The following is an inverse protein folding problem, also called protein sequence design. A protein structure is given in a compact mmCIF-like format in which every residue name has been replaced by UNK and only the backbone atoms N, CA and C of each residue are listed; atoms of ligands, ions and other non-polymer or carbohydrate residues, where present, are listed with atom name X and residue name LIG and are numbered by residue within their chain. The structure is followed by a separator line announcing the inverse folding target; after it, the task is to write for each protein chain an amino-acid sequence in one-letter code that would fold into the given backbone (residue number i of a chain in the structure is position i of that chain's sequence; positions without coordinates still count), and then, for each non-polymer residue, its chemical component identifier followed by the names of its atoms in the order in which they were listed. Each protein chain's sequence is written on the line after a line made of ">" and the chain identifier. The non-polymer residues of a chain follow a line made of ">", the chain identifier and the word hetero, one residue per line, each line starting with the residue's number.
data_IF_075279286811
#
_entry.id   IF_075279286811
#
_cell.length_a   1.000
_cell.length_b   1.000
_cell.length_c   1.000
_cell.angle_alpha   90.00
_cell.angle_beta   90.00
_cell.angle_gamma   90.00
#
_symmetry.space_group_name_H-M   'P 1'
#
loop_
_entity.id
_entity.type
_entity.pdbx_description
1 polymer ?
#
# COMPACT_ATOMS: atom_id res chain seq x y z
N UNK A 1 31.23 -33.66 12.81
CA UNK A 1 30.52 -33.25 11.83
C UNK A 1 29.75 -32.08 11.80
N UNK A 2 29.82 -31.70 10.09
CA UNK A 2 29.81 -30.69 9.90
C UNK A 2 28.26 -30.24 8.97
N UNK A 3 27.49 -29.50 9.63
CA UNK A 3 26.19 -29.02 8.39
C UNK A 3 26.23 -27.70 8.95
N UNK A 4 26.79 -26.64 8.52
CA UNK A 4 26.52 -25.37 7.99
C UNK A 4 25.66 -25.31 6.91
N UNK A 5 23.98 -24.98 7.12
CA UNK A 5 23.06 -24.08 6.18
C UNK A 5 22.96 -23.27 5.62
N UNK A 6 23.54 -22.55 4.93
CA UNK A 6 23.23 -20.73 4.70
C UNK A 6 22.41 -21.50 3.79
N UNK A 7 20.83 -20.98 4.36
CA UNK A 7 19.64 -20.51 4.26
C UNK A 7 19.40 -19.20 3.90
N UNK A 8 20.25 -18.68 2.56
CA UNK A 8 19.74 -17.60 2.17
C UNK A 8 18.73 -17.48 1.13
N UNK A 9 17.64 -16.93 2.34
CA UNK A 9 15.98 -16.78 1.82
C UNK A 9 16.61 -15.12 1.92
N UNK A 10 16.61 -14.42 1.09
CA UNK A 10 16.97 -13.04 1.21
C UNK A 10 15.86 -12.99 -0.23
N UNK A 11 14.58 -13.42 0.29
CA UNK A 11 12.82 -13.21 -0.38
C UNK A 11 12.99 -11.93 0.04
N UNK A 12 13.12 -10.90 -0.80
CA UNK A 12 12.64 -9.56 -0.47
C UNK A 12 11.46 -9.54 -1.53
N UNK A 13 10.00 -10.32 -1.08
CA UNK A 13 8.88 -11.11 -1.41
C UNK A 13 8.04 -9.43 -2.21
N UNK A 14 8.45 -9.27 -3.32
CA UNK A 14 7.32 -8.37 -3.85
C UNK A 14 5.96 -9.17 -3.84
N UNK A 15 5.11 -8.35 -2.67
CA UNK A 15 3.69 -9.24 -2.78
C UNK A 15 3.83 -8.06 -3.58
N UNK A 16 3.16 -8.22 -4.91
CA UNK A 16 2.56 -7.34 -5.68
C UNK A 16 1.00 -6.79 -5.43
N UNK A 17 0.83 -5.62 -4.71
CA UNK A 17 -0.17 -5.64 -3.68
C UNK A 17 -1.24 -5.21 -4.85
N UNK A 18 -2.05 -5.62 -5.09
CA UNK A 18 -3.15 -5.24 -5.90
C UNK A 18 -3.96 -4.18 -5.25
N UNK A 19 -3.34 -3.08 -5.98
CA UNK A 19 -3.90 -1.74 -5.77
C UNK A 19 -5.20 -1.50 -7.39
N UNK A 20 -6.15 -0.99 -6.55
CA UNK A 20 -6.92 -0.34 -7.73
C UNK A 20 -7.71 0.72 -7.58
N UNK A 21 -7.95 2.15 -8.35
CA UNK A 21 -8.39 2.96 -7.91
C UNK A 21 -10.23 3.25 -8.13
N UNK A 22 -10.93 3.39 -7.52
CA UNK A 22 -12.31 4.06 -7.66
C UNK A 22 -12.71 5.16 -7.19
N UNK A 23 -13.79 5.75 -7.66
CA UNK A 23 -14.23 7.01 -7.72
C UNK A 23 -15.47 7.10 -6.34
N UNK A 24 -15.47 7.12 -5.20
CA UNK A 24 -16.54 7.68 -4.26
C UNK A 24 -17.82 8.12 -5.22
N UNK A 25 -19.20 7.78 -4.36
CA UNK A 25 -20.18 8.85 -5.04
C UNK A 25 -19.92 9.95 -4.90
N UNK A 26 -19.28 10.74 -4.22
CA UNK A 26 -19.25 12.21 -3.75
C UNK A 26 -17.62 13.11 -5.01
N UNK A 27 -17.64 11.72 -5.88
CA UNK A 27 -16.83 12.58 -6.87
C UNK A 27 -15.19 12.15 -6.53
N UNK A 28 -14.77 11.68 -5.49
CA UNK A 28 -13.58 11.41 -4.54
C UNK A 28 -12.70 10.27 -4.98
N UNK A 29 -11.49 10.24 -5.77
CA UNK A 29 -10.76 9.64 -5.68
C UNK A 29 -10.48 8.37 -4.40
N UNK A 30 -10.28 7.05 -4.33
CA UNK A 30 -10.54 6.31 -3.77
C UNK A 30 -9.16 5.16 -3.61
N UNK A 31 -8.74 4.74 -3.12
CA UNK A 31 -7.57 3.44 -3.07
C UNK A 31 -8.06 2.58 -2.51
N UNK A 32 -8.16 1.27 -3.00
CA UNK A 32 -8.16 0.39 -2.59
C UNK A 32 -6.73 -0.75 -2.63
N UNK A 33 -6.07 -0.89 -1.54
CA UNK A 33 -4.79 -1.69 -1.25
C UNK A 33 -4.62 -2.83 -0.36
N UNK A 34 -4.69 -4.47 -0.66
CA UNK A 34 -5.31 -5.51 -0.17
C UNK A 34 -6.50 -5.58 1.04
N UNK A 35 -7.38 -5.44 0.42
CA UNK A 35 -8.75 -5.39 0.63
C UNK A 35 -9.46 -4.06 1.65
N UNK A 36 -8.10 -2.93 1.66
CA UNK A 36 -8.23 -2.20 2.74
C UNK A 36 -8.88 -0.36 1.72
N UNK A 37 -9.57 0.20 1.97
CA UNK A 37 -9.76 1.18 1.47
C UNK A 37 -8.92 2.48 2.01
N UNK A 38 -8.44 3.67 0.93
CA UNK A 38 -7.72 4.53 1.69
C UNK A 38 -8.41 5.73 0.84
N UNK A 39 -8.36 7.02 1.28
CA UNK A 39 -8.76 8.39 0.81
C UNK A 39 -7.35 9.27 0.82
N UNK A 40 -7.54 9.36 -0.59
CA UNK A 40 -6.22 10.44 -0.63
C UNK A 40 -6.16 12.02 0.37
N UNK A 41 -4.46 11.57 0.88
CA UNK A 41 -4.33 12.64 1.87
C UNK A 41 -3.79 13.73 1.38
N UNK A 42 -2.76 13.67 0.71
CA UNK A 42 -1.74 14.73 0.35
C UNK A 42 -1.07 14.33 -1.07
N UNK A 43 -1.22 15.29 -2.10
CA UNK A 43 -0.75 15.41 -3.24
C UNK A 43 0.60 15.92 -3.40
N UNK A 44 1.66 15.29 -3.81
CA UNK A 44 2.47 16.34 -4.51
C UNK A 44 3.14 15.83 -5.74
N UNK A 45 4.15 16.66 -6.53
CA UNK A 45 4.41 16.57 -7.65
C UNK A 45 4.60 15.49 -8.31
N UNK A 46 5.18 14.89 -7.59
CA UNK A 46 5.27 13.15 -7.59
C UNK A 46 4.92 11.86 -7.34
N UNK A 47 4.11 12.22 -5.93
CA UNK A 47 3.55 11.39 -5.00
C UNK A 47 2.14 11.49 -4.92
N UNK A 48 1.18 10.80 -4.28
CA UNK A 48 -0.17 10.54 -3.93
C UNK A 48 0.26 9.89 -3.16
N UNK A 49 -0.14 10.56 -1.07
CA UNK A 49 0.02 9.92 0.32
C UNK A 49 -1.75 9.76 0.02
N UNK A 50 -1.74 8.53 0.64
CA UNK A 50 -3.22 7.90 1.08
C UNK A 50 -2.93 7.17 2.36
N UNK A 51 -4.17 8.04 3.08
CA UNK A 51 -4.26 7.22 4.56
C UNK A 51 -6.12 6.29 4.66
N UNK A 52 -5.94 5.44 5.62
CA UNK A 52 -7.09 4.15 5.24
C UNK A 52 -8.09 5.43 6.29
N UNK A 53 -9.37 4.31 5.69
CA UNK A 53 -10.49 5.29 6.10
C UNK A 53 -10.98 4.84 7.11
N UNK A 54 -10.50 4.27 7.60
CA UNK A 54 -10.87 3.49 9.77
C UNK A 54 -10.57 4.37 10.60
N UNK A 55 -11.63 4.26 11.50
CA UNK A 55 -10.87 5.21 12.46
C UNK A 55 -9.63 4.66 13.62
N UNK A 56 -8.82 5.60 14.13
CA UNK A 56 -7.82 5.15 15.17
C UNK A 56 -6.97 4.20 13.53
N UNK A 57 -6.64 4.02 12.57
CA UNK A 57 -5.30 2.97 11.85
C UNK A 57 -4.93 4.45 10.86
N UNK A 58 -3.30 4.08 11.46
CA UNK A 58 -2.23 4.87 11.57
C UNK A 58 -1.98 4.28 9.69
N UNK A 59 -2.10 3.24 9.44
CA UNK A 59 -1.98 3.19 8.07
C UNK A 59 -1.89 3.93 7.08
N UNK A 60 -0.73 4.09 5.98
CA UNK A 60 -0.38 5.10 5.30
C UNK A 60 0.03 4.69 4.19
N UNK A 61 -0.47 4.65 2.73
CA UNK A 61 0.23 4.22 1.51
C UNK A 61 0.61 5.74 0.44
N UNK A 62 1.77 5.37 -0.66
CA UNK A 62 1.76 6.01 -1.42
C UNK A 62 1.73 5.56 -2.53
N UNK A 63 1.87 6.14 -3.87
CA UNK A 63 1.68 5.81 -5.25
C UNK A 63 2.39 6.97 -6.21
N UNK A 64 3.47 6.79 -6.74
CA UNK A 64 3.56 7.70 -7.92
C UNK A 64 2.58 8.02 -8.74
N UNK A 65 2.68 9.16 -9.31
CA UNK A 65 1.78 9.87 -9.92
C UNK A 65 2.01 9.48 -11.43
#
# INVERSE_FOLDING_TARGET
>A
MATAVPSSEDETQSKSSTISFISSHKGKQLLIANEYIFKLNKTTTTTKYWKRVVNNCSAKIHTDV
#
